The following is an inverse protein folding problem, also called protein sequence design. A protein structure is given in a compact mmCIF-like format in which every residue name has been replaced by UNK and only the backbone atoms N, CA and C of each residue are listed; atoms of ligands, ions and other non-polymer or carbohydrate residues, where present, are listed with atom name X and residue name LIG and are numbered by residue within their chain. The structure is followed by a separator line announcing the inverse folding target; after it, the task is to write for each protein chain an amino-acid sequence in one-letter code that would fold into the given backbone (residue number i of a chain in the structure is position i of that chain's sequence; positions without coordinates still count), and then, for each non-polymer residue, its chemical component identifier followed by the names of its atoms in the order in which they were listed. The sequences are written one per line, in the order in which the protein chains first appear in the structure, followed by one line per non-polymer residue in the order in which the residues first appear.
data_IF_423563781620
#
_entry.id   IF_423563781620
#
_cell.length_a   1.000
_cell.length_b   1.000
_cell.length_c   1.000
_cell.angle_alpha   90.00
_cell.angle_beta   90.00
_cell.angle_gamma   90.00
#
_symmetry.space_group_name_H-M   'P 1'
#
loop_
_entity.id
_entity.type
_entity.pdbx_description
1 polymer ?
#
# COMPACT_ATOMS: atom_id res chain seq x y z
N UNK A 1 4.48 -3.95 -11.35
CA UNK A 1 3.45 -4.56 -10.98
C UNK A 1 3.29 -4.41 -9.19
N UNK A 2 2.31 -4.18 -9.30
CA UNK A 2 2.23 -4.30 -6.87
C UNK A 2 2.39 -6.10 -6.50
N UNK A 3 2.87 -6.08 -5.93
CA UNK A 3 3.09 -7.10 -4.85
C UNK A 3 1.91 -8.04 -4.09
N UNK A 4 1.02 -8.83 -4.35
CA UNK A 4 -0.31 -9.12 -3.66
C UNK A 4 0.42 -9.26 -2.43
N UNK A 5 -0.04 -8.95 -1.17
CA UNK A 5 0.07 -9.25 0.39
C UNK A 5 -0.48 -9.74 1.23
N UNK A 6 -0.24 -10.91 1.27
CA UNK A 6 -0.86 -12.32 1.92
C UNK A 6 -0.28 -12.32 3.21
N UNK A 7 -1.60 -13.07 4.47
CA UNK A 7 -0.92 -13.07 5.46
C UNK A 7 0.77 -13.66 5.40
N UNK A 8 0.75 -14.73 5.34
CA UNK A 8 2.23 -15.59 4.42
C UNK A 8 3.92 -14.69 4.37
N UNK A 9 3.21 -13.44 3.80
CA UNK A 9 4.45 -12.87 3.22
C UNK A 9 4.59 -11.40 3.81
N UNK A 10 3.66 -10.94 4.46
CA UNK A 10 3.31 -9.75 4.99
C UNK A 10 4.59 -9.34 6.00
N UNK A 11 4.71 -10.38 6.88
CA UNK A 11 6.01 -9.70 7.79
C UNK A 11 7.31 -9.56 7.30
N UNK A 12 7.84 -10.50 5.97
CA UNK A 12 8.91 -10.50 5.37
C UNK A 12 8.67 -9.09 4.66
N UNK A 13 7.52 -9.04 3.63
CA UNK A 13 7.98 -8.07 2.66
C UNK A 13 7.13 -6.44 3.01
N UNK A 14 6.77 -6.47 4.21
CA UNK A 14 6.48 -5.16 4.90
C UNK A 14 7.13 -4.98 6.04
N UNK A 15 6.67 -5.69 7.19
CA UNK A 15 7.35 -5.03 8.40
C UNK A 15 8.57 -5.17 8.56
N UNK A 16 9.60 -6.37 7.55
CA UNK A 16 10.95 -6.42 7.93
C UNK A 16 11.82 -5.79 7.02
N UNK A 17 10.83 -4.85 5.89
CA UNK A 17 11.45 -4.35 4.66
C UNK A 17 12.69 -3.14 5.18
N UNK A 18 13.32 -3.35 4.16
CA UNK A 18 14.97 -1.91 4.67
C UNK A 18 14.56 -1.09 3.89
N UNK A 19 13.60 -0.66 2.71
CA UNK A 19 13.11 -0.09 2.04
C UNK A 19 11.46 0.46 2.47
N UNK A 20 11.37 1.46 2.18
CA UNK A 20 10.05 2.58 2.24
C UNK A 20 8.81 1.56 1.71
N UNK A 21 7.63 1.07 2.13
CA UNK A 21 7.05 0.31 1.82
C UNK A 21 5.53 1.03 1.63
N UNK A 22 4.88 0.83 0.22
CA UNK A 22 3.17 1.68 0.46
C UNK A 22 2.37 0.20 0.01
N UNK A 23 1.52 0.01 0.82
CA UNK A 23 0.61 -0.82 1.42
C UNK A 23 -1.32 -0.27 0.56
N UNK A 24 -1.94 -1.02 -0.98
CA UNK A 24 -3.07 -0.55 -0.98
C UNK A 24 -4.03 -1.81 -0.19
N UNK A 25 -4.68 -1.01 1.08
CA UNK A 25 -5.30 -1.79 0.81
C UNK A 25 -7.22 -1.23 0.25
N UNK A 26 -7.65 -2.96 -0.44
CA UNK A 26 -8.57 -2.71 -1.18
C UNK A 26 -9.56 -4.28 -0.90
N UNK A 27 -10.31 -3.82 -1.91
CA UNK A 27 -11.51 -5.07 -2.15
C UNK A 27 -11.81 -5.14 -3.08
N UNK A 28 -12.27 -5.90 -3.98
CA UNK A 28 -12.79 -6.29 -5.20
C UNK A 28 -14.49 -5.35 -5.30
N UNK A 29 -15.13 -5.73 -4.25
CA UNK A 29 -16.52 -4.46 -4.46
C UNK A 29 -16.26 -3.26 -4.25
N UNK A 30 -14.74 -2.57 -4.13
CA UNK A 30 -14.98 -1.42 -3.84
C UNK A 30 -14.57 -0.60 -5.67
N UNK A 31 -15.61 -0.09 -5.91
CA UNK A 31 -15.06 0.84 -7.19
C UNK A 31 -14.22 1.95 -6.99
N UNK A 32 -13.89 2.74 -6.18
CA UNK A 32 -13.00 3.81 -5.93
C UNK A 32 -11.47 2.80 -6.04
N UNK A 33 -11.58 1.86 -5.44
CA UNK A 33 -10.02 1.14 -5.02
C UNK A 33 -9.43 1.11 -6.34
N UNK A 34 -10.87 0.44 -7.78
CA UNK A 34 -10.47 0.12 -9.11
C UNK A 34 -9.82 0.95 -9.85
N UNK A 35 -10.26 2.73 -9.56
CA UNK A 35 -9.74 3.70 -9.80
C UNK A 35 -8.00 4.14 -9.53
N UNK A 36 -7.83 3.39 -8.34
CA UNK A 36 -6.64 3.61 -7.53
C UNK A 36 -5.59 2.04 -7.94
N UNK A 37 -5.78 1.46 -8.32
CA UNK A 37 -5.10 0.20 -8.59
C UNK A 37 -3.98 0.19 -9.55
N UNK A 38 -4.44 1.19 -11.01
CA UNK A 38 -3.63 1.52 -11.85
C UNK A 38 -2.19 1.94 -11.75
N UNK A 39 -2.88 3.10 -10.61
CA UNK A 39 -1.78 4.19 -10.06
C UNK A 39 -0.83 3.56 -9.11
N UNK A 40 -1.47 2.53 -8.61
CA UNK A 40 -0.53 1.96 -7.56
C UNK A 40 0.29 0.96 -8.24
N UNK A 41 0.02 -0.04 -9.29
CA UNK A 41 0.93 -0.51 -9.95
C UNK A 41 1.73 0.46 -11.15
N UNK A 42 1.63 1.55 -11.14
CA UNK A 42 2.67 2.48 -12.08
C UNK A 42 3.26 2.70 -10.90
N UNK A 43 2.96 3.49 -9.72
CA UNK A 43 4.46 3.47 -8.42
C UNK A 43 5.24 2.48 -8.61
N UNK A 44 4.72 1.22 -8.46
CA UNK A 44 5.46 0.02 -8.16
C UNK A 44 6.79 -0.10 -8.99
N UNK A 45 6.02 -0.09 -10.12
CA UNK A 45 7.31 0.25 -11.88
C UNK A 45 8.04 0.93 -11.97
N UNK A 46 7.73 2.36 -11.63
CA UNK A 46 8.59 3.39 -11.45
C UNK A 46 9.54 3.87 -10.06
N UNK A 47 9.30 2.52 -8.93
CA UNK A 47 9.85 2.47 -7.65
C UNK A 47 10.73 1.13 -7.64
N UNK A 48 10.81 0.64 -8.64
CA UNK A 48 11.64 -1.10 -8.27
C UNK A 48 13.20 -0.44 -7.76
N UNK A 49 13.79 -1.23 -6.84
CA UNK A 49 14.93 -1.31 -6.45
C UNK A 49 14.71 -0.03 -4.90
N UNK A 50 14.20 0.93 -5.11
CA UNK A 50 13.85 1.87 -4.30
C UNK A 50 12.84 1.64 -3.11
N UNK A 51 11.55 0.75 -3.07
CA UNK A 51 10.96 1.20 -2.38
C UNK A 51 9.74 -0.25 -3.24
N UNK A 52 9.13 -0.43 -1.79
CA UNK A 52 8.21 -1.62 -2.52
C UNK A 52 7.02 -1.51 -2.11
N UNK A 53 6.21 -2.14 -3.08
CA UNK A 53 4.60 -1.56 -3.36
C UNK A 53 3.61 -3.10 -3.21
N UNK A 54 3.07 -2.71 -2.34
CA UNK A 54 2.03 -4.53 -2.09
C UNK A 54 0.32 -4.19 -2.03
N UNK A 55 -0.12 -4.59 -2.15
CA UNK A 55 -1.44 -4.79 -2.28
C UNK A 55 -2.36 -5.78 -1.12
N UNK A 56 -2.95 -5.24 -0.47
CA UNK A 56 -3.95 -6.57 0.88
C UNK A 56 -5.01 -6.67 0.47
N UNK A 57 -5.85 -7.47 -0.09
CA UNK A 57 -7.42 -7.54 -0.20
C UNK A 57 -8.18 -8.03 1.06
N UNK A 58 -8.53 -6.73 1.94
CA UNK A 58 -8.87 -6.69 3.12
C UNK A 58 -9.92 -8.14 3.50
N UNK A 59 -10.58 -8.72 2.35
CA UNK A 59 -11.68 -9.61 2.24
C UNK A 59 -10.95 -11.24 2.86
N UNK A 60 -9.70 -11.52 2.10
CA UNK A 60 -8.99 -12.64 2.16
C UNK A 60 -7.84 -11.99 3.56
N UNK A 61 -7.73 -11.08 3.54
CA UNK A 61 -6.65 -10.54 4.98
C UNK A 61 -7.57 -9.55 5.74
N UNK A 62 -8.74 -10.14 6.81
CA UNK A 62 -9.03 -9.18 7.61
C UNK A 62 -8.13 -9.31 8.63
N UNK A 63 -7.75 -10.17 9.02
CA UNK A 63 -6.79 -9.81 9.76
C UNK A 63 -6.05 -8.73 10.16
N UNK A 64 -5.01 -8.63 8.76
CA UNK A 64 -4.43 -7.47 9.04
C UNK A 64 -4.94 -6.35 8.36
N UNK A 65 -6.30 -6.00 7.72
CA UNK A 65 -6.98 -5.03 8.07
C UNK A 65 -7.06 -4.56 9.47
N UNK A 66 -7.62 -5.81 10.21
CA UNK A 66 -8.11 -5.06 11.59
C UNK A 66 -7.13 -4.59 12.34
N UNK A 67 -5.47 -5.01 12.25
CA UNK A 67 -4.55 -4.92 13.17
C UNK A 67 -4.41 -3.36 13.10
N UNK A 68 -4.53 -3.12 11.99
CA UNK A 68 -4.30 -1.59 11.36
C UNK A 68 -5.48 -0.64 11.13
N UNK A 69 -6.03 -1.21 11.75
CA UNK A 69 -7.45 -0.45 11.88
C UNK A 69 -7.96 0.07 10.48
N UNK A 70 -8.10 -0.66 9.11
CA UNK A 70 -8.65 -0.36 8.25
C UNK A 70 -9.93 0.01 8.26
N UNK A 71 -10.94 0.89 8.28
CA UNK A 71 -12.07 1.16 8.06
C UNK A 71 -12.85 2.25 7.18
N UNK A 72 -11.72 2.15 5.75
CA UNK A 72 -12.45 2.69 4.52
C UNK A 72 -11.43 2.63 3.69
N UNK A 73 -12.18 2.41 2.45
CA UNK A 73 -11.29 1.54 1.22
C UNK A 73 -11.36 2.85 0.07
N UNK A 74 -10.30 3.15 -0.93
CA UNK A 74 -8.86 2.45 -0.31
C UNK A 74 -8.32 3.45 0.88
N UNK A 75 -6.78 2.46 1.52
CA UNK A 75 -5.98 2.98 2.29
C UNK A 75 -4.99 2.93 2.01
N UNK A 76 -4.37 4.06 1.47
CA UNK A 76 -3.40 3.56 1.13
C UNK A 76 -1.95 3.44 2.32
N UNK A 77 -1.59 3.15 3.33
CA UNK A 77 -0.25 2.84 3.77
C UNK A 77 1.19 2.94 3.51
N UNK A 78 2.28 4.03 4.07
CA UNK A 78 3.23 3.78 3.95
C UNK A 78 3.87 3.36 4.92
N UNK A 79 4.73 2.69 4.87
CA UNK A 79 5.82 1.78 6.02
C UNK A 79 7.04 2.37 6.20
N UNK A 80 7.45 2.57 7.40
CA UNK A 80 9.17 2.61 6.87
C UNK A 80 9.49 1.85 8.58
N UNK A 81 10.45 0.74 8.27
CA UNK A 81 10.78 -0.14 9.59
C UNK A 81 10.02 -0.68 10.50
N UNK A 82 8.96 -0.89 9.52
CA UNK A 82 8.22 -1.92 10.32
C UNK A 82 6.61 -1.36 10.87
N UNK A 83 6.72 0.44 10.47
CA UNK A 83 5.57 1.22 11.22
C UNK A 83 5.10 1.90 10.41
N UNK A 84 3.83 2.06 10.20
CA UNK A 84 2.82 3.30 9.33
C UNK A 84 3.01 4.44 10.24
N UNK A 85 4.07 4.49 8.87
CA UNK A 85 4.06 6.23 9.10
C UNK A 85 3.47 7.42 8.57
N UNK A 86 2.19 7.27 7.78
CA UNK A 86 1.26 8.42 6.95
C UNK A 86 0.53 7.66 6.69
N UNK A 87 -0.74 7.71 6.26
CA UNK A 87 -1.99 7.41 5.32
C UNK A 87 -2.73 8.48 4.92
N UNK A 88 -2.88 7.35 3.58
CA UNK A 88 -4.27 8.10 2.59
C UNK A 88 -5.10 7.68 2.43
N UNK A 89 -6.77 7.82 2.80
CA UNK A 89 -7.75 7.65 2.69
C UNK A 89 -8.62 8.02 1.65
N UNK A 90 -9.39 7.08 0.71
CA UNK A 90 -10.10 7.86 -0.47
C UNK A 90 -9.32 7.75 -1.45
N UNK A 91 -9.90 8.41 -2.65
CA UNK A 91 -8.96 8.49 -3.57
C UNK A 91 -8.60 10.05 -4.25
N UNK A 92 -9.00 11.22 -3.17
CA UNK A 92 -8.72 12.50 -3.22
C UNK A 92 -7.11 12.76 -2.85
N UNK A 93 -6.41 14.01 -3.52
CA UNK A 93 -5.00 13.81 -4.13
C UNK A 93 -4.17 12.55 -4.30
N UNK A 94 -4.67 11.00 -4.63
CA UNK A 94 -3.86 10.30 -4.95
C UNK A 94 -3.03 10.75 -6.59
N UNK A 95 -2.16 10.59 -6.47
CA UNK A 95 -1.71 10.55 -7.66
C UNK A 95 -0.36 9.45 -8.05
N UNK A 96 0.48 8.94 -8.98
CA UNK A 96 1.21 8.85 -9.09
C UNK A 96 2.77 9.60 -8.34
N UNK A 97 2.71 10.66 -8.94
CA UNK A 97 3.81 11.84 -8.72
C UNK A 97 3.59 12.05 -7.02
N UNK A 98 2.71 12.27 -6.54
CA UNK A 98 2.26 11.64 -4.59
C UNK A 98 2.70 11.07 -4.07
N UNK A 99 2.75 9.80 -4.60
CA UNK A 99 2.62 8.81 -4.11
C UNK A 99 4.37 8.43 -3.87
N UNK A 100 5.33 8.78 -5.36
CA UNK A 100 6.15 8.61 -5.42
C UNK A 100 7.38 9.67 -4.62
N UNK A 101 6.21 10.38 -4.55
CA UNK A 101 7.34 11.65 -3.47
C UNK A 101 7.26 11.27 -2.22
N UNK A 102 5.80 10.77 -1.72
CA UNK A 102 6.09 10.37 0.00
C UNK A 102 6.81 9.37 -0.02
N UNK A 103 7.24 8.03 -0.56
CA UNK A 103 8.23 6.95 -0.66
C UNK A 103 9.39 7.55 -0.87
N UNK A 104 9.98 8.62 -1.67
CA UNK A 104 10.84 8.79 -2.02
C UNK A 104 11.23 9.87 -0.56
N UNK A 105 10.56 10.69 0.13
CA UNK A 105 10.62 11.56 1.99
C UNK A 105 11.01 10.44 2.92
N UNK A 106 11.17 8.94 2.49
CA UNK A 106 10.75 8.34 3.42
C UNK A 106 12.13 7.22 3.56
N UNK A 107 13.11 7.41 2.41
CA UNK A 107 14.13 6.75 1.77
C UNK A 107 15.62 7.00 2.96
#
# INVERSE_FOLDING_TARGET
MALPVTSDNFDEEVLQSEVPVLVDFWAEWCGPCKMIGPLVDAVASDTEGSAKVGKVDVDSQQERARTFNIQSLPTIAFFKGGEVVETMIGTMGVTVDVLKEKLAALA
#
